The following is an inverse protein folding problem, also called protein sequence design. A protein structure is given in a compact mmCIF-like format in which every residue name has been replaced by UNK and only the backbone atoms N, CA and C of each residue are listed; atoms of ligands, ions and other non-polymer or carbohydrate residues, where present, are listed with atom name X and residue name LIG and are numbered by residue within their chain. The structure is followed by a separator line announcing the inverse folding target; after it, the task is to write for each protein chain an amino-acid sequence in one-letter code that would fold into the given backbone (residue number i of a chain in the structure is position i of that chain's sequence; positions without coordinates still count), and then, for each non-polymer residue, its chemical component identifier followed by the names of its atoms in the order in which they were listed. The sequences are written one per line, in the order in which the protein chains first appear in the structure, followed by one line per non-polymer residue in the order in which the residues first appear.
data_IF_283601576975
#
_entry.id   IF_283601576975
#
_cell.length_a   1.000
_cell.length_b   1.000
_cell.length_c   1.000
_cell.angle_alpha   90.00
_cell.angle_beta   90.00
_cell.angle_gamma   90.00
#
_symmetry.space_group_name_H-M   'P 1'
#
loop_
_entity.id
_entity.type
_entity.pdbx_description
1 polymer ?
#
# COMPACT_ATOMS: atom_id res chain seq x y z
N UNK A 1 21.55 -31.39 -12.34
CA UNK A 1 21.74 -30.85 -10.89
C UNK A 1 20.37 -29.88 -10.85
N UNK A 2 19.58 -30.37 -10.27
CA UNK A 2 18.26 -29.60 -9.59
C UNK A 2 19.00 -28.63 -8.79
N UNK A 3 18.80 -27.29 -9.37
CA UNK A 3 19.39 -26.27 -8.61
C UNK A 3 18.03 -26.09 -7.43
N UNK A 4 18.46 -25.95 -5.90
CA UNK A 4 16.92 -25.75 -5.20
C UNK A 4 17.04 -24.28 -5.10
N UNK A 5 15.79 -23.73 -6.12
CA UNK A 5 15.63 -22.42 -6.28
C UNK A 5 15.46 -22.06 -4.98
N UNK A 6 15.89 -20.83 -4.51
CA UNK A 6 15.45 -20.22 -3.18
C UNK A 6 14.63 -19.82 -3.36
N UNK A 7 13.40 -19.97 -2.40
CA UNK A 7 12.33 -19.31 -2.52
C UNK A 7 11.98 -18.00 -1.29
N UNK A 8 10.65 -16.75 -1.40
CA UNK A 8 10.90 -15.87 -0.34
C UNK A 8 9.52 -16.49 0.09
N UNK A 9 9.70 -16.59 1.66
CA UNK A 9 8.58 -16.51 2.41
C UNK A 9 8.52 -15.35 3.21
N UNK A 10 7.37 -15.07 3.41
CA UNK A 10 6.58 -13.93 4.42
C UNK A 10 6.84 -15.09 5.91
N UNK A 11 8.05 -14.41 6.90
CA UNK A 11 7.90 -15.02 8.14
C UNK A 11 7.51 -13.96 9.06
N UNK A 12 6.91 -12.74 9.01
CA UNK A 12 6.46 -11.97 9.82
C UNK A 12 5.48 -11.04 9.26
N UNK A 13 4.71 -10.31 10.47
CA UNK A 13 3.69 -9.37 9.40
C UNK A 13 3.85 -8.42 10.64
N UNK A 14 3.58 -7.13 10.45
CA UNK A 14 3.31 -5.88 11.39
C UNK A 14 2.46 -5.25 10.81
N UNK A 15 1.63 -4.24 11.80
CA UNK A 15 0.71 -3.19 11.29
C UNK A 15 0.72 -2.01 12.56
N UNK A 16 0.24 -0.79 12.10
CA UNK A 16 -0.33 0.38 12.42
C UNK A 16 -1.48 0.86 11.66
N UNK A 17 -2.65 1.31 12.34
CA UNK A 17 -3.35 2.34 12.17
C UNK A 17 -3.95 3.01 13.57
N UNK A 18 -4.04 4.29 12.97
CA UNK A 18 -4.16 5.39 13.87
C UNK A 18 -5.68 5.23 14.95
N UNK A 19 -5.48 5.39 16.43
CA UNK A 19 -6.41 5.44 17.03
C UNK A 19 -7.61 6.39 16.78
N UNK A 20 -7.73 7.52 15.94
CA UNK A 20 -9.06 8.81 15.89
C UNK A 20 -10.06 7.65 14.51
N UNK A 21 -11.15 7.58 15.12
CA UNK A 21 -11.94 6.97 13.81
C UNK A 21 -12.97 8.07 13.49
N UNK A 22 -12.52 8.38 12.11
CA UNK A 22 -13.69 9.28 11.25
C UNK A 22 -14.74 8.16 10.83
N UNK A 23 -16.11 8.27 11.50
CA UNK A 23 -17.05 8.00 10.91
C UNK A 23 -18.18 8.09 10.08
N UNK A 24 -19.13 7.61 9.94
CA UNK A 24 -20.25 8.04 8.50
C UNK A 24 -21.09 9.63 9.27
N UNK A 25 -20.92 9.28 10.44
CA UNK A 25 -21.65 10.64 11.01
C UNK A 25 -21.36 11.81 11.12
N UNK A 26 -19.82 11.74 11.31
CA UNK A 26 -19.18 12.86 11.86
C UNK A 26 -18.79 13.25 10.19
N UNK A 27 -18.71 12.24 9.01
CA UNK A 27 -18.37 12.79 8.02
C UNK A 27 -19.69 13.44 7.58
N UNK A 28 -20.39 12.98 7.87
CA UNK A 28 -21.71 13.55 7.18
C UNK A 28 -22.42 15.49 7.71
N UNK A 29 -21.28 15.67 8.89
CA UNK A 29 -21.22 17.02 9.14
C UNK A 29 -20.44 17.70 8.55
N UNK A 30 -19.28 17.21 7.57
CA UNK A 30 -18.38 18.07 6.86
C UNK A 30 -19.04 18.40 5.41
N UNK A 31 -19.83 17.47 4.52
CA UNK A 31 -19.83 16.98 3.27
C UNK A 31 -21.33 16.59 3.22
N UNK A 32 -22.09 17.08 1.99
CA UNK A 32 -23.43 16.79 1.84
C UNK A 32 -23.74 14.54 1.76
N UNK A 33 -23.91 14.08 2.66
CA UNK A 33 -23.75 12.43 2.47
C UNK A 33 -24.63 12.04 3.56
N UNK A 34 -24.59 10.80 3.85
CA UNK A 34 -25.39 9.96 5.23
C UNK A 34 -24.75 8.96 5.21
N UNK A 35 -24.69 8.42 6.27
CA UNK A 35 -24.04 6.75 6.43
C UNK A 35 -25.00 6.09 5.40
N UNK A 36 -26.46 5.88 5.29
CA UNK A 36 -27.12 5.28 4.14
C UNK A 36 -26.53 5.29 2.97
N UNK A 37 -26.23 6.44 2.43
CA UNK A 37 -25.57 6.59 1.19
C UNK A 37 -24.39 5.93 1.14
N UNK A 38 -23.16 6.00 2.01
CA UNK A 38 -21.89 5.66 2.20
C UNK A 38 -21.67 4.16 1.98
N UNK A 39 -22.93 3.39 2.96
CA UNK A 39 -22.48 1.89 3.07
C UNK A 39 -23.58 1.32 1.73
N UNK A 40 -24.92 1.86 1.65
CA UNK A 40 -24.63 1.18 0.02
C UNK A 40 -24.04 1.18 -1.26
N UNK A 41 -23.40 2.54 -1.23
CA UNK A 41 -22.29 2.10 -2.41
C UNK A 41 -20.76 1.73 -2.10
N UNK A 42 -20.27 1.82 -1.00
CA UNK A 42 -18.84 1.25 -0.50
C UNK A 42 -18.72 0.55 0.59
N UNK A 43 -20.00 0.74 1.11
CA UNK A 43 -19.87 -0.58 2.75
C UNK A 43 -18.92 0.32 3.99
N UNK A 44 -18.41 1.39 3.45
CA UNK A 44 -17.31 1.76 4.55
C UNK A 44 -18.00 2.58 5.50
N UNK A 45 -17.62 1.94 7.09
CA UNK A 45 -18.48 2.80 8.20
C UNK A 45 -17.56 3.22 8.77
N UNK A 46 -16.30 3.19 8.92
CA UNK A 46 -15.43 3.99 9.84
C UNK A 46 -13.95 4.32 8.91
N UNK A 47 -12.94 5.28 9.16
CA UNK A 47 -11.93 5.65 8.29
C UNK A 47 -10.77 5.70 9.35
N UNK A 48 -9.60 5.10 9.87
CA UNK A 48 -8.59 5.73 10.72
C UNK A 48 -7.83 6.62 9.82
N UNK A 49 -7.95 7.91 10.60
CA UNK A 49 -7.15 9.58 10.34
C UNK A 49 -6.08 9.37 11.40
N UNK A 50 -4.29 9.62 10.87
CA UNK A 50 -3.63 10.17 11.84
C UNK A 50 -3.84 11.82 12.08
N UNK A 51 -4.43 12.13 12.81
CA UNK A 51 -4.23 13.74 13.14
C UNK A 51 -3.26 14.56 13.35
N UNK A 52 -2.06 13.33 13.96
CA UNK A 52 -0.95 14.66 14.52
C UNK A 52 -0.40 14.75 13.13
N UNK A 53 -0.01 16.63 13.15
CA UNK A 53 0.29 16.93 11.76
C UNK A 53 1.72 16.90 12.04
N UNK A 54 2.51 16.96 13.07
CA UNK A 54 4.04 16.67 12.88
C UNK A 54 4.75 14.64 12.40
N UNK A 55 3.74 14.14 12.10
CA UNK A 55 3.54 12.96 11.80
C UNK A 55 3.63 12.51 10.17
N UNK A 56 3.94 11.98 9.63
CA UNK A 56 3.71 11.06 7.78
C UNK A 56 3.36 10.22 7.40
N UNK A 57 3.41 9.38 6.42
CA UNK A 57 3.43 8.07 6.06
C UNK A 57 4.51 7.04 6.96
N UNK A 58 5.93 8.00 6.47
CA UNK A 58 7.31 7.21 7.25
C UNK A 58 6.84 7.24 8.64
N UNK A 59 6.17 7.93 9.56
CA UNK A 59 5.93 7.26 10.86
C UNK A 59 5.26 6.28 10.81
N UNK A 60 3.69 6.73 10.16
CA UNK A 60 2.79 5.17 10.37
C UNK A 60 3.87 3.89 9.37
N UNK A 61 4.50 4.02 8.72
CA UNK A 61 5.39 2.42 8.57
C UNK A 61 6.70 2.42 8.96
N UNK A 62 6.72 3.37 10.29
CA UNK A 62 7.98 3.04 11.05
C UNK A 62 7.00 2.26 12.81
N UNK A 63 5.93 2.81 13.22
CA UNK A 63 5.14 1.59 13.84
C UNK A 63 4.56 0.30 13.34
N UNK A 64 4.52 0.18 12.14
CA UNK A 64 4.49 -1.40 11.66
C UNK A 64 5.47 -1.74 11.76
N UNK A 65 6.76 -1.40 11.05
CA UNK A 65 7.89 -1.95 11.49
C UNK A 65 8.24 -2.44 12.63
N UNK A 66 8.13 -1.51 13.51
CA UNK A 66 8.34 -2.05 14.97
C UNK A 66 7.77 -3.03 15.89
N UNK A 67 6.19 -2.91 14.95
CA UNK A 67 5.06 -4.02 15.29
C UNK A 67 5.81 -5.55 14.75
N UNK A 68 6.42 -5.39 13.97
CA UNK A 68 6.69 -6.58 13.29
C UNK A 68 8.27 -6.78 13.94
N UNK A 69 9.48 -6.00 14.27
CA UNK A 69 9.95 -6.52 14.96
C UNK A 69 9.73 -6.73 16.44
N UNK A 70 9.05 -6.76 16.93
CA UNK A 70 7.88 -7.03 18.85
C UNK A 70 7.45 -8.42 18.42
N UNK A 71 6.81 -8.64 17.32
CA UNK A 71 6.53 -9.49 16.61
C UNK A 71 7.25 -11.37 16.70
N UNK A 72 8.50 -10.50 15.82
CA UNK A 72 9.61 -11.52 15.31
C UNK A 72 10.61 -12.01 16.00
N UNK A 73 10.73 -11.17 16.83
CA UNK A 73 12.18 -10.64 17.97
C UNK A 73 13.15 -10.54 17.51
N UNK A 74 13.17 -10.05 15.74
CA UNK A 74 13.94 -9.55 15.22
C UNK A 74 14.70 -8.14 15.17
N UNK A 75 16.30 -8.28 15.21
CA UNK A 75 17.20 -7.08 15.78
C UNK A 75 17.20 -6.02 14.21
N UNK A 76 17.16 -4.64 14.32
CA UNK A 76 17.31 -3.91 13.10
C UNK A 76 17.96 -4.13 12.15
N UNK A 77 19.61 -4.91 13.04
CA UNK A 77 21.06 -4.87 12.65
C UNK A 77 20.45 -6.36 11.72
N UNK A 78 19.95 -7.32 11.65
CA UNK A 78 19.92 -8.52 10.94
C UNK A 78 18.94 -7.98 9.44
N UNK A 79 18.13 -6.64 9.09
CA UNK A 79 17.57 -6.26 8.04
C UNK A 79 19.17 -5.75 6.94
N UNK A 80 18.52 -6.34 5.70
CA UNK A 80 19.25 -6.16 4.65
C UNK A 80 18.99 -5.31 3.66
N UNK A 81 17.71 -5.21 3.93
CA UNK A 81 16.89 -4.44 3.04
C UNK A 81 15.26 -4.09 2.98
N UNK A 82 15.03 -2.50 2.93
CA UNK A 82 13.86 -2.01 3.72
C UNK A 82 13.20 -1.45 2.35
N UNK A 83 12.13 -1.54 1.42
CA UNK A 83 11.36 -1.20 0.85
C UNK A 83 10.09 -0.54 1.34
N UNK A 84 9.80 0.86 0.86
CA UNK A 84 8.36 1.12 1.22
C UNK A 84 7.76 1.52 -0.40
N UNK A 85 6.79 1.20 -0.21
CA UNK A 85 5.38 1.29 -0.81
C UNK A 85 4.36 2.41 -0.65
N UNK A 86 4.76 3.63 -1.30
CA UNK A 86 3.41 4.93 -0.85
C UNK A 86 3.41 5.61 -2.04
N UNK A 87 2.04 6.03 -2.17
CA UNK A 87 1.82 7.60 -3.18
C UNK A 87 1.89 8.76 -1.96
N UNK A 88 1.73 8.60 -0.90
CA UNK A 88 2.03 10.11 0.07
C UNK A 88 3.73 9.85 0.84
N UNK A 89 4.55 9.69 0.41
CA UNK A 89 5.32 10.47 1.23
C UNK A 89 5.72 11.39 1.80
N UNK A 90 6.47 11.54 3.00
CA UNK A 90 6.84 12.84 3.74
C UNK A 90 6.98 13.72 3.10
N UNK A 91 7.92 13.20 1.93
CA UNK A 91 8.55 14.63 1.14
C UNK A 91 9.08 13.66 -0.05
N UNK A 92 9.19 14.48 -1.20
CA UNK A 92 10.16 13.82 -2.58
C UNK A 92 11.52 13.04 -1.89
N UNK A 93 12.18 13.82 -1.05
CA UNK A 93 13.59 13.33 -0.98
C UNK A 93 14.21 13.45 0.28
N UNK A 94 14.11 12.85 1.40
CA UNK A 94 14.60 11.59 0.88
C UNK A 94 13.74 10.78 0.85
N UNK A 95 14.22 9.14 0.53
CA UNK A 95 12.56 8.41 0.19
C UNK A 95 12.41 8.13 1.96
N UNK A 96 11.06 7.83 1.78
CA UNK A 96 10.52 6.73 3.05
C UNK A 96 10.82 6.19 3.66
N UNK A 97 11.58 5.11 2.64
CA UNK A 97 12.21 3.34 2.99
C UNK A 97 12.94 4.72 3.76
N UNK A 98 14.23 4.94 3.58
CA UNK A 98 15.62 5.54 4.89
C UNK A 98 15.16 6.39 5.93
N UNK A 99 13.97 6.71 5.84
CA UNK A 99 13.42 7.57 7.17
C UNK A 99 12.67 7.12 8.14
N UNK A 100 11.85 6.23 7.43
CA UNK A 100 11.62 4.42 8.41
C UNK A 100 12.53 3.93 8.77
N UNK A 101 13.86 3.47 8.33
CA UNK A 101 14.84 3.03 8.66
C UNK A 101 15.90 3.63 9.77
N UNK A 102 16.17 4.85 9.96
CA UNK A 102 16.47 5.70 10.66
C UNK A 102 15.21 5.52 12.03
N UNK A 103 13.68 5.80 12.25
CA UNK A 103 13.53 5.91 12.86
C UNK A 103 12.90 4.29 13.91
N UNK A 104 13.40 3.20 13.09
CA UNK A 104 13.24 1.77 13.73
C UNK A 104 14.55 1.38 13.88
N UNK A 105 16.05 1.86 13.74
CA UNK A 105 17.18 1.42 14.18
C UNK A 105 17.85 0.68 13.26
N UNK A 106 17.42 0.46 12.16
CA UNK A 106 18.30 -0.52 10.99
C UNK A 106 19.10 0.20 10.26
N UNK A 107 20.34 0.46 10.21
CA UNK A 107 21.77 0.99 9.96
C UNK A 107 22.34 0.43 8.66
N UNK A 108 22.27 -1.09 8.63
CA UNK A 108 23.04 -1.74 7.48
C UNK A 108 22.55 -2.01 6.72
N UNK A 109 20.90 -1.64 6.36
CA UNK A 109 20.31 -1.76 5.25
C UNK A 109 20.45 -0.74 4.10
N UNK A 110 20.13 -0.74 2.74
CA UNK A 110 19.37 -0.08 2.27
C UNK A 110 18.26 0.31 1.89
N UNK A 111 17.89 1.09 1.51
CA UNK A 111 16.03 1.38 1.04
C UNK A 111 15.89 2.22 0.05
N UNK A 112 14.67 2.05 -0.77
CA UNK A 112 14.23 2.94 -1.35
C UNK A 112 13.11 2.73 -1.86
N UNK A 113 11.94 4.06 -1.79
CA UNK A 113 10.36 3.85 -2.52
C UNK A 113 10.03 3.29 -3.85
N UNK A 114 9.29 2.73 -3.81
CA UNK A 114 8.00 2.44 -4.78
C UNK A 114 7.01 2.77 -4.75
N UNK A 115 6.38 3.16 -6.32
CA UNK A 115 5.49 4.14 -6.66
C UNK A 115 4.50 2.91 -7.62
N UNK A 116 3.20 2.57 -7.04
CA UNK A 116 2.49 1.40 -7.66
C UNK A 116 1.03 1.51 -7.49
N UNK A 117 0.52 2.69 -6.27
CA UNK A 117 -0.53 3.05 -6.21
C UNK A 117 -1.16 1.46 -5.47
N UNK A 118 -2.14 1.35 -5.42
CA UNK A 118 -3.36 0.55 -4.91
C UNK A 118 -2.75 -0.91 -5.05
N UNK A 119 -2.02 -1.69 -5.89
CA UNK A 119 -1.28 -2.11 -6.70
C UNK A 119 0.73 -2.22 -5.76
N UNK A 120 0.48 -1.05 -4.89
CA UNK A 120 1.95 -1.61 -4.52
C UNK A 120 2.23 -2.26 -3.63
N UNK A 121 1.13 -2.99 -2.61
CA UNK A 121 1.74 -4.53 -2.01
C UNK A 121 2.57 -5.27 -3.11
N UNK A 122 1.77 -5.67 -3.98
CA UNK A 122 2.14 -6.49 -5.13
C UNK A 122 2.85 -6.20 -5.82
N UNK A 123 3.25 -5.22 -6.10
CA UNK A 123 4.48 -5.02 -6.58
C UNK A 123 5.94 -5.03 -5.58
N UNK A 124 5.59 -4.82 -4.49
CA UNK A 124 6.67 -4.26 -3.42
C UNK A 124 7.16 -5.80 -3.23
N UNK A 125 6.02 -7.00 -2.67
CA UNK A 125 6.18 -8.13 -2.43
C UNK A 125 7.07 -8.90 -3.54
N UNK A 126 6.69 -8.96 -4.88
CA UNK A 126 7.54 -9.24 -6.05
C UNK A 126 9.23 -8.89 -5.81
N UNK A 127 8.88 -7.54 -6.16
CA UNK A 127 10.84 -7.01 -5.87
C UNK A 127 11.19 -7.50 -5.16
N UNK A 128 10.69 -7.50 -3.67
CA UNK A 128 11.70 -8.06 -2.27
C UNK A 128 11.54 -9.40 -2.62
N UNK A 129 10.47 -10.40 -2.70
CA UNK A 129 10.71 -11.69 -2.90
C UNK A 129 12.23 -11.69 -4.33
N UNK A 130 12.16 -11.35 -5.23
CA UNK A 130 13.67 -11.74 -6.27
C UNK A 130 14.85 -10.46 -5.72
N UNK A 131 15.09 -9.98 -4.54
CA UNK A 131 15.85 -9.57 -3.81
C UNK A 131 16.58 -11.17 -3.03
N UNK A 132 15.76 -11.50 -2.13
CA UNK A 132 16.07 -12.86 -1.12
C UNK A 132 16.06 -14.07 -2.14
N UNK A 133 15.39 -13.94 -3.60
CA UNK A 133 15.62 -15.17 -4.46
C UNK A 133 16.88 -15.25 -4.71
N UNK A 134 17.50 -13.70 -5.30
CA UNK A 134 19.44 -13.81 -5.81
C UNK A 134 20.10 -14.15 -4.94
N UNK A 135 19.80 -14.65 -3.84
CA UNK A 135 20.56 -15.08 -2.43
C UNK A 135 21.44 -14.50 -2.15
N UNK A 136 21.56 -13.66 -2.20
CA UNK A 136 22.60 -12.23 -1.74
C UNK A 136 21.79 -11.74 -0.31
N UNK A 137 20.30 -11.17 -0.39
CA UNK A 137 20.16 -10.95 0.96
C UNK A 137 19.04 -11.80 1.78
N UNK A 138 19.10 -11.95 2.83
CA UNK A 138 18.09 -12.85 3.27
C UNK A 138 17.45 -11.91 4.61
N UNK A 139 17.14 -11.33 4.85
CA UNK A 139 15.94 -10.50 5.72
C UNK A 139 15.46 -9.08 5.16
N UNK A 140 14.67 -8.84 4.22
CA UNK A 140 13.99 -7.76 3.68
C UNK A 140 12.65 -7.56 4.37
N UNK A 141 12.89 -6.46 4.71
CA UNK A 141 11.49 -5.70 5.68
C UNK A 141 11.04 -4.86 3.97
N UNK A 142 9.34 -5.79 3.69
CA UNK A 142 8.35 -4.62 2.67
C UNK A 142 7.93 -3.87 3.23
N UNK A 143 7.83 -2.37 3.44
CA UNK A 143 6.33 -2.17 4.12
C UNK A 143 5.33 -1.26 3.14
N UNK A 144 4.23 -1.55 3.17
CA UNK A 144 3.52 -0.35 2.80
C UNK A 144 2.93 0.70 3.84
N UNK A 145 2.82 1.79 3.33
CA UNK A 145 2.23 3.09 4.65
C UNK A 145 1.32 4.52 3.32
N UNK A 146 0.81 4.25 4.13
CA UNK A 146 -0.37 6.09 3.41
C UNK A 146 -0.71 5.99 4.21
N UNK A 147 -0.40 7.84 4.23
CA UNK A 147 -1.51 9.05 5.17
C UNK A 147 -2.26 9.79 3.77
N UNK A 148 -3.57 8.91 3.18
CA UNK A 148 -4.58 9.28 2.44
C UNK A 148 -5.28 10.29 3.09
N UNK A 149 -5.03 11.05 4.12
CA UNK A 149 -5.89 11.89 4.28
C UNK A 149 -5.40 13.39 4.31
N UNK A 150 -4.26 13.48 3.94
CA UNK A 150 -3.53 14.67 3.25
C UNK A 150 -3.86 15.12 1.84
N UNK A 151 -4.33 14.16 1.29
CA UNK A 151 -4.46 14.15 -0.06
C UNK A 151 -6.22 13.99 -0.47
N UNK A 152 -6.99 13.77 0.44
CA UNK A 152 -8.50 13.33 0.70
C UNK A 152 -8.86 14.98 0.57
N UNK A 153 -10.13 15.31 -0.06
CA UNK A 153 -10.76 16.69 -0.18
C UNK A 153 -12.08 16.08 0.54
N UNK A 154 -11.72 16.49 2.17
CA UNK A 154 -13.32 16.67 2.72
C UNK A 154 -14.83 17.02 2.62
N UNK A 155 -14.72 18.12 1.21
CA UNK A 155 -15.16 18.66 0.23
C UNK A 155 -16.17 17.80 -0.88
N UNK A 156 -15.75 17.16 -0.93
CA UNK A 156 -16.05 16.12 -1.97
C UNK A 156 -16.14 15.00 -1.63
N UNK A 157 -17.48 14.54 -1.43
CA UNK A 157 -18.59 13.32 -1.17
C UNK A 157 -18.05 12.28 -2.29
N UNK A 158 -17.39 12.34 -3.28
CA UNK A 158 -16.94 11.33 -4.32
C UNK A 158 -15.98 10.33 -3.42
N UNK A 159 -14.91 11.08 -2.86
CA UNK A 159 -13.74 10.57 -2.62
C UNK A 159 -13.73 10.31 -1.28
N UNK A 160 -13.95 11.23 -0.41
CA UNK A 160 -13.88 11.26 1.11
C UNK A 160 -14.36 10.52 1.60
N UNK A 161 -15.01 9.52 1.46
CA UNK A 161 -15.37 8.37 1.99
C UNK A 161 -14.83 7.06 1.78
N UNK A 162 -13.30 7.16 0.68
CA UNK A 162 -12.95 6.04 0.36
C UNK A 162 -11.49 5.57 1.06
N UNK A 163 -10.65 6.83 1.88
CA UNK A 163 -9.63 6.94 2.28
C UNK A 163 -9.21 6.84 3.62
N UNK A 164 -8.07 6.26 4.28
CA UNK A 164 -8.24 6.27 6.02
C UNK A 164 -6.30 6.41 5.68
N UNK A 165 -5.93 6.29 6.84
CA UNK A 165 -4.38 6.31 7.08
C UNK A 165 -4.11 5.26 7.18
N UNK A 166 -2.51 3.99 7.11
CA UNK A 166 -2.73 3.28 7.58
C UNK A 166 -1.52 2.91 7.65
N UNK A 167 -0.48 1.61 8.39
CA UNK A 167 0.67 1.03 7.33
C UNK A 167 0.55 -0.14 7.98
N UNK A 168 1.11 -1.39 6.84
CA UNK A 168 1.39 -2.90 7.41
C UNK A 168 2.76 -3.23 6.93
N UNK A 169 3.43 -4.10 7.44
CA UNK A 169 5.06 -4.54 6.75
C UNK A 169 5.14 -6.02 6.98
N UNK A 170 5.84 -6.67 6.44
CA UNK A 170 5.88 -8.09 6.42
C UNK A 170 8.08 -7.94 6.23
N UNK A 171 8.10 -9.61 7.23
CA UNK A 171 9.57 -10.04 6.32
C UNK A 171 9.37 -10.69 5.64
N UNK A 172 10.56 -10.55 4.40
CA UNK A 172 10.77 -11.76 3.36
C UNK A 172 11.79 -12.50 3.66
N UNK A 173 12.24 -13.58 3.94
CA UNK A 173 13.27 -14.56 3.89
C UNK A 173 13.33 -15.80 3.23
N UNK A 174 14.59 -15.90 2.65
CA UNK A 174 14.44 -17.48 2.16
C UNK A 174 14.15 -18.59 2.75
N UNK A 175 13.87 -19.21 1.74
CA UNK A 175 12.73 -20.70 2.40
C UNK A 175 13.63 -21.61 1.02
N UNK A 176 14.14 -23.07 1.43
CA UNK A 176 14.51 -24.23 0.39
C UNK A 176 12.90 -25.12 0.07
N UNK A 177 12.13 -24.77 1.38
CA UNK A 177 10.99 -24.99 0.94
C UNK A 177 10.32 -24.79 -0.23
N UNK A 178 9.07 -25.78 -0.93
CA UNK A 178 7.92 -25.42 -1.90
C UNK A 178 6.99 -24.36 -1.48
N UNK A 179 7.32 -23.36 -0.62
CA UNK A 179 6.41 -22.44 0.14
C UNK A 179 6.67 -20.97 0.03
N UNK A 180 5.91 -20.36 0.34
CA UNK A 180 6.23 -18.63 -0.22
C UNK A 180 5.50 -18.11 -1.05
N UNK A 181 6.23 -17.03 -2.39
CA UNK A 181 5.77 -16.15 -3.17
C UNK A 181 5.90 -17.26 -4.54
N UNK A 182 4.88 -18.04 -5.00
CA UNK A 182 5.44 -18.77 -5.87
C UNK A 182 5.27 -18.83 -7.30
N UNK A 183 4.09 -17.70 -7.39
CA UNK A 183 4.16 -17.16 -8.86
C UNK A 183 3.36 -15.28 -8.68
N UNK A 184 3.52 -14.60 -9.79
CA UNK A 184 3.00 -13.86 -9.77
C UNK A 184 2.58 -12.98 -11.02
N UNK A 185 1.27 -11.73 -11.58
CA UNK A 185 1.29 -11.58 -12.91
C UNK A 185 0.98 -10.30 -12.60
N UNK A 186 2.40 -9.16 -12.80
CA UNK A 186 2.04 -7.47 -12.79
C UNK A 186 1.74 -6.91 -13.96
N UNK A 187 0.92 -5.83 -13.76
CA UNK A 187 0.07 -5.39 -14.86
C UNK A 187 -0.06 -3.71 -14.59
N UNK A 188 0.40 -3.04 -15.65
CA UNK A 188 0.49 -1.62 -15.44
C UNK A 188 -0.83 -1.46 -16.84
N UNK A 189 -1.56 0.41 -16.52
CA UNK A 189 -2.30 0.63 -17.66
C UNK A 189 -1.73 2.22 -17.52
N UNK A 190 -1.11 2.75 -18.34
CA UNK A 190 -0.78 4.54 -18.44
C UNK A 190 -2.17 5.17 -19.02
N UNK A 191 -3.07 4.44 -19.61
CA UNK A 191 -4.40 4.83 -20.26
C UNK A 191 -5.04 5.56 -19.67
N UNK A 192 -5.23 4.55 -18.17
CA UNK A 192 -6.26 5.30 -17.24
C UNK A 192 -5.90 6.16 -16.60
N UNK A 193 -4.50 7.06 -16.40
CA UNK A 193 -4.14 8.61 -16.00
C UNK A 193 -5.28 9.41 -15.72
N UNK A 194 -5.79 9.53 -16.84
CA UNK A 194 -7.02 10.81 -17.19
C UNK A 194 -8.13 10.73 -15.18
N UNK A 195 -8.29 9.16 -15.24
CA UNK A 195 -9.33 8.28 -14.18
C UNK A 195 -9.27 8.33 -12.58
N UNK A 196 -8.01 8.38 -12.51
CA UNK A 196 -7.28 8.67 -10.92
C UNK A 196 -6.11 9.16 -10.85
N UNK A 197 -6.13 10.19 -10.29
CA UNK A 197 -4.97 11.17 -10.71
C UNK A 197 -4.48 12.28 -9.34
N UNK A 198 -3.63 12.67 -9.03
CA UNK A 198 -3.53 13.83 -8.21
C UNK A 198 -2.80 14.71 -9.27
N UNK A 199 -3.39 16.04 -9.81
CA UNK A 199 -3.06 17.09 -10.82
C UNK A 199 -1.96 18.01 -10.70
N UNK A 200 -1.78 18.48 -9.29
CA UNK A 200 -0.59 19.26 -8.95
C UNK A 200 0.16 18.50 -7.64
N UNK A 201 1.60 19.29 -7.69
CA UNK A 201 2.05 18.45 -6.79
C UNK A 201 3.88 17.78 -7.61
N UNK A 202 3.59 17.65 -8.43
CA UNK A 202 4.83 16.81 -9.54
C UNK A 202 5.37 17.57 -10.81
N UNK A 203 6.70 17.68 -10.96
CA UNK A 203 7.01 18.11 -12.47
C UNK A 203 6.05 18.94 -13.24
N UNK A 204 5.36 18.40 -13.81
CA UNK A 204 4.56 19.20 -15.02
C UNK A 204 3.66 20.02 -13.74
N UNK A 205 2.91 20.05 -12.93
CA UNK A 205 2.26 21.15 -12.37
C UNK A 205 2.79 20.93 -10.91
N UNK A 206 3.85 22.03 -10.93
CA UNK A 206 4.01 22.26 -9.48
C UNK A 206 3.12 23.09 -8.22
N UNK A 207 3.64 22.52 -7.18
CA UNK A 207 2.38 23.52 -6.40
C UNK A 207 2.69 25.19 -6.69
N UNK A 208 1.44 25.71 -6.66
CA UNK A 208 1.35 27.14 -6.62
C UNK A 208 0.01 27.77 -5.82
N UNK A 209 0.07 29.05 -5.35
CA UNK A 209 -0.48 29.76 -4.99
C UNK A 209 -2.38 28.97 -5.80
N UNK A 210 -2.06 29.44 -7.01
CA UNK A 210 -3.01 28.92 -8.34
C UNK A 210 -3.63 27.33 -7.86
N UNK A 211 -2.71 26.27 -8.26
CA UNK A 211 -2.83 25.06 -7.80
C UNK A 211 -3.64 24.53 -6.55
N UNK A 212 -3.28 25.31 -5.46
CA UNK A 212 -4.06 25.15 -3.36
C UNK A 212 -5.13 25.61 -4.19
N UNK A 213 -5.23 27.02 -4.49
CA UNK A 213 -6.47 27.49 -4.68
C UNK A 213 -7.72 26.69 -5.37
N UNK A 214 -7.31 26.24 -6.63
CA UNK A 214 -7.81 25.17 -7.36
C UNK A 214 -8.47 23.86 -6.48
N UNK A 215 -7.45 23.25 -6.03
CA UNK A 215 -7.65 21.94 -4.95
C UNK A 215 -6.96 21.22 -6.04
N UNK A 216 -6.26 21.70 -6.66
CA UNK A 216 -5.35 20.39 -7.73
C UNK A 216 -4.72 19.53 -7.01
N UNK A 217 -3.83 19.80 -5.50
CA UNK A 217 -3.91 19.03 -4.50
C UNK A 217 -4.32 17.81 -4.12
N UNK A 218 -5.62 17.66 -4.60
CA UNK A 218 -6.40 16.51 -3.66
C UNK A 218 -6.27 15.59 -5.20
N UNK A 219 -6.76 14.45 -4.48
CA UNK A 219 -6.77 12.89 -5.36
C UNK A 219 -8.07 13.56 -6.09
N UNK A 220 -8.40 13.28 -7.38
CA UNK A 220 -9.33 13.09 -8.11
C UNK A 220 -9.87 11.32 -9.05
N UNK A 221 -10.57 11.11 -8.65
CA UNK A 221 -10.96 9.62 -8.90
C UNK A 221 -12.37 9.45 -9.70
N UNK A 222 -12.27 8.98 -11.14
CA UNK A 222 -14.05 8.63 -11.73
C UNK A 222 -14.00 7.45 -11.53
N UNK A 223 -15.02 7.43 -10.18
CA UNK A 223 -15.16 5.92 -9.63
C UNK A 223 -16.19 5.26 -10.38
N UNK A 224 -16.77 5.14 -11.12
CA UNK A 224 -17.29 4.52 -12.10
C UNK A 224 -16.48 3.73 -13.26
N UNK A 225 -15.83 4.31 -13.44
CA UNK A 225 -14.69 3.69 -14.77
C UNK A 225 -13.62 3.15 -13.70
N UNK A 226 -13.19 3.39 -12.73
CA UNK A 226 -11.83 2.76 -11.94
C UNK A 226 -12.85 1.48 -11.46
N UNK A 227 -13.60 1.66 -10.84
CA UNK A 227 -14.61 0.45 -10.34
C UNK A 227 -14.64 -0.51 -11.12
N UNK A 228 -14.94 -0.33 -12.60
CA UNK A 228 -16.03 -1.41 -13.44
C UNK A 228 -14.17 -1.96 -14.12
N UNK A 229 -13.16 -0.99 -14.16
CA UNK A 229 -11.79 -1.44 -14.71
C UNK A 229 -11.09 -2.84 -13.80
N UNK A 230 -11.12 -1.96 -12.06
CA UNK A 230 -10.89 -2.98 -11.06
C UNK A 230 -11.28 -4.19 -10.77
N UNK A 231 -12.81 -4.40 -10.93
CA UNK A 231 -13.55 -5.32 -11.02
C UNK A 231 -12.94 -6.50 -11.90
N UNK A 232 -12.89 -5.96 -13.31
CA UNK A 232 -12.96 -6.86 -14.42
C UNK A 232 -11.59 -7.89 -14.47
N UNK A 233 -10.57 -6.70 -14.03
CA UNK A 233 -9.15 -6.94 -14.14
C UNK A 233 -8.63 -7.31 -12.94
N UNK A 234 -9.11 -7.00 -12.11
CA UNK A 234 -8.93 -8.37 -10.97
C UNK A 234 -9.41 -9.99 -11.07
N UNK A 235 -10.70 -10.28 -11.33
CA UNK A 235 -11.27 -11.08 -11.87
C UNK A 235 -10.03 -11.60 -13.03
N UNK A 236 -9.97 -11.67 -14.44
CA UNK A 236 -9.33 -11.78 -15.11
C UNK A 236 -7.76 -12.17 -15.06
N UNK A 237 -7.14 -11.54 -13.82
CA UNK A 237 -5.90 -11.81 -13.50
C UNK A 237 -5.81 -12.79 -12.27
N UNK A 238 -6.68 -12.80 -11.50
CA UNK A 238 -7.08 -14.09 -10.74
C UNK A 238 -7.18 -15.23 -11.47
N UNK A 239 -8.27 -15.50 -12.77
CA UNK A 239 -8.31 -16.73 -13.21
C UNK A 239 -7.25 -16.94 -13.93
N UNK A 240 -6.66 -15.89 -14.82
CA UNK A 240 -5.22 -15.94 -15.63
C UNK A 240 -3.60 -16.98 -14.82
N UNK A 241 -3.96 -16.30 -13.32
CA UNK A 241 -2.87 -17.07 -12.29
C UNK A 241 -3.09 -18.37 -12.12
N UNK A 242 -4.18 -18.71 -12.03
CA UNK A 242 -4.55 -20.36 -11.48
C UNK A 242 -4.47 -21.15 -13.12
N UNK A 243 -4.87 -20.20 -14.07
CA UNK A 243 -4.86 -21.26 -15.18
C UNK A 243 -3.11 -21.26 -15.89
N UNK A 244 -2.33 -20.87 -15.13
CA UNK A 244 -1.37 -20.98 -15.25
C UNK A 244 -0.24 -21.33 -14.62
N UNK A 245 -0.92 -21.62 -13.34
CA UNK A 245 -0.03 -22.34 -12.50
C UNK A 245 -1.18 -24.05 -12.32
N UNK A 246 -2.17 -24.37 -13.02
CA UNK A 246 -2.55 -25.87 -13.30
C UNK A 246 -3.62 -25.39 -12.19
N UNK A 247 -3.96 -24.95 -11.32
CA UNK A 247 -4.98 -24.61 -9.85
C UNK A 247 -6.36 -24.49 -10.47
N UNK A 248 -7.30 -25.28 -9.72
CA UNK A 248 -8.35 -25.59 -9.88
C UNK A 248 -9.00 -24.22 -8.07
N UNK A 249 -10.51 -24.50 -8.28
CA UNK A 249 -11.14 -23.82 -7.48
C UNK A 249 -11.02 -24.14 -5.65
N UNK A 250 -10.71 -25.56 -5.23
CA UNK A 250 -10.55 -26.45 -4.50
C UNK A 250 -8.79 -26.06 -3.94
N UNK A 251 -8.09 -25.69 -4.69
CA UNK A 251 -6.42 -25.85 -4.71
C UNK A 251 -6.55 -24.37 -3.89
N UNK A 252 -7.73 -23.32 -3.86
CA UNK A 252 -7.38 -22.16 -3.44
C UNK A 252 -8.02 -22.31 -1.61
N UNK A 253 -7.24 -21.73 -1.00
CA UNK A 253 -8.20 -21.60 0.75
C UNK A 253 -8.24 -20.18 0.59
N UNK A 254 -7.86 -19.12 -0.08
CA UNK A 254 -8.11 -17.88 0.61
C UNK A 254 -7.94 -17.08 -0.98
N UNK A 255 -8.75 -16.35 -1.35
CA UNK A 255 -8.80 -15.02 -2.09
C UNK A 255 -8.96 -14.01 -1.47
N UNK A 256 -7.79 -13.10 -1.19
CA UNK A 256 -7.69 -11.70 -0.77
C UNK A 256 -7.53 -10.73 -1.65
N UNK A 257 -8.38 -9.94 -2.20
CA UNK A 257 -8.98 -8.88 -3.51
C UNK A 257 -8.50 -7.91 -2.67
N UNK A 258 -7.81 -6.45 -3.24
CA UNK A 258 -8.05 -5.23 -2.66
C UNK A 258 -9.99 -4.62 -2.33
N UNK A 259 -9.56 -4.73 -1.10
CA UNK A 259 -10.66 -3.78 -1.09
C UNK A 259 -10.98 -2.60 -0.70
N UNK A 260 -11.34 -1.86 -1.96
CA UNK A 260 -11.51 0.10 -1.71
C UNK A 260 -12.82 -0.19 -1.97
N UNK A 261 -13.93 -0.85 -1.79
CA UNK A 261 -15.31 -0.71 -1.54
C UNK A 261 -15.78 -2.14 -1.75
N UNK A 262 -17.20 -2.69 -1.01
CA UNK A 262 -17.77 -3.88 -0.79
C UNK A 262 -18.36 -4.01 -2.45
#
# INVERSE_FOLDING_TARGET
MQTNRLRAIITGVGAYYPDYILDNEELSQMVDTSDEWIMTRVGIKERRILKDPTKGSAWLGAQAVKDLFEKTGTKPEEVDLLICATVTPDMHFPANAQIIADMVGVKNAFGFDLNAGCSGFLFGLVTATQYVESGRYKKVVFVGCEKMSVITDYTDRKTCPLFGDAAAAVFLEPTAEELGVMDHILRSDGMGRDHLYMKAGGSLNPPSIETVTNREHFIFQDGQFVFKHAVTKMADTAAEIMEKNHLIADDIAWLVPHQANL
#
